data_IF_433168316828
#
_entry.id   IF_433168316828
#
_cell.length_a   1.000
_cell.length_b   1.000
_cell.length_c   1.000
_cell.angle_alpha   90.00
_cell.angle_beta   90.00
_cell.angle_gamma   90.00
#
_symmetry.space_group_name_H-M   'P 1'
#
loop_
_entity.id
_entity.type
_entity.pdbx_description
1 polymer ?
#
# COMPACT_ATOMS: atom_id res chain seq x y z
N UNK A 1 -11.07 30.77 -10.69
CA UNK A 1 -9.50 30.28 -10.87
C UNK A 1 -8.98 29.56 -11.53
N UNK A 2 -7.63 29.28 -11.81
CA UNK A 2 -6.65 29.22 -12.85
C UNK A 2 -6.75 27.85 -12.81
N UNK A 3 -6.41 26.86 -13.45
CA UNK A 3 -6.32 25.09 -13.72
C UNK A 3 -4.96 25.52 -13.58
N UNK A 4 -4.21 24.82 -12.08
CA UNK A 4 -2.51 25.01 -12.07
C UNK A 4 -2.14 23.34 -12.06
N UNK A 5 -0.90 23.02 -12.52
CA UNK A 5 -0.09 22.07 -12.27
C UNK A 5 -0.18 21.45 -10.65
N UNK A 6 -0.21 20.42 -10.48
CA UNK A 6 -0.05 20.17 -8.64
C UNK A 6 0.78 18.66 -8.57
N UNK A 7 0.37 18.00 -9.34
CA UNK A 7 0.50 16.37 -9.31
C UNK A 7 1.51 16.08 -10.28
N UNK A 8 2.83 15.85 -9.97
CA UNK A 8 3.77 15.10 -11.01
C UNK A 8 3.69 13.93 -11.72
N UNK A 9 3.65 13.48 -12.90
CA UNK A 9 3.92 11.91 -13.35
C UNK A 9 4.07 11.08 -12.52
N UNK A 10 5.64 10.78 -11.70
CA UNK A 10 5.67 9.97 -10.83
C UNK A 10 4.72 9.74 -9.66
N UNK A 11 4.03 11.16 -9.28
CA UNK A 11 3.50 10.95 -8.25
C UNK A 11 2.07 10.11 -8.18
N UNK A 12 1.33 10.89 -9.69
CA UNK A 12 0.08 10.31 -10.30
C UNK A 12 0.37 8.75 -10.25
N UNK A 13 1.51 8.17 -11.13
CA UNK A 13 1.42 6.71 -11.55
C UNK A 13 1.82 5.74 -9.81
N UNK A 14 2.39 6.25 -9.21
CA UNK A 14 3.06 5.79 -7.96
C UNK A 14 0.84 5.97 -7.63
N UNK A 15 0.27 6.48 -7.40
CA UNK A 15 -0.79 6.95 -6.55
C UNK A 15 -1.71 5.34 -7.45
N UNK A 16 -1.67 5.47 -8.90
CA UNK A 16 -2.63 4.23 -9.28
C UNK A 16 -1.96 2.73 -9.18
N UNK A 17 -1.08 2.85 -9.58
CA UNK A 17 -0.03 1.55 -9.01
C UNK A 17 -0.40 1.11 -7.95
N UNK A 18 -0.05 2.04 -6.67
CA UNK A 18 -0.70 1.79 -5.15
C UNK A 18 -1.90 1.25 -4.74
N UNK A 19 -2.97 1.76 -5.44
CA UNK A 19 -4.25 1.78 -5.18
C UNK A 19 -4.82 0.92 -5.83
N UNK A 20 -4.33 0.34 -6.93
CA UNK A 20 -4.58 -0.88 -7.34
C UNK A 20 -3.73 -2.09 -7.50
N UNK A 21 -2.65 -2.52 -6.27
CA UNK A 21 -2.01 -3.24 -5.86
C UNK A 21 -3.04 -3.75 -4.60
N UNK A 22 -3.01 -2.56 -3.96
CA UNK A 22 -3.67 -2.81 -2.20
C UNK A 22 -5.43 -3.13 -2.61
N UNK A 23 -6.25 -2.67 -3.79
CA UNK A 23 -7.45 -3.57 -4.32
C UNK A 23 -7.37 -4.75 -4.11
N UNK A 24 -6.26 -4.88 -5.30
CA UNK A 24 -6.31 -6.47 -6.08
C UNK A 24 -5.60 -7.40 -4.52
N UNK A 25 -4.76 -6.74 -4.05
CA UNK A 25 -4.43 -7.74 -2.71
C UNK A 25 -5.68 -7.80 -1.37
N UNK A 26 -6.55 -7.03 -1.17
CA UNK A 26 -7.83 -6.75 -0.37
C UNK A 26 -8.93 -7.24 -1.56
N UNK A 27 -9.19 -7.63 -2.37
CA UNK A 27 -9.93 -7.92 -2.82
C UNK A 27 -9.85 -9.55 -2.84
N UNK A 28 -8.61 -10.53 -3.42
CA UNK A 28 -8.10 -11.31 -3.06
C UNK A 28 -7.99 -12.00 -1.83
N UNK A 29 -7.48 -11.45 -1.15
CA UNK A 29 -7.55 -11.83 0.29
C UNK A 29 -9.04 -11.94 1.39
N UNK A 30 -10.30 -10.99 0.90
CA UNK A 30 -11.29 -11.55 1.20
C UNK A 30 -12.27 -12.13 0.70
N UNK A 31 -11.91 -12.31 -0.63
CA UNK A 31 -12.93 -12.69 -1.89
C UNK A 31 -12.32 -14.63 -1.90
N UNK A 32 -10.89 -15.27 -1.51
CA UNK A 32 -10.39 -16.17 -1.83
C UNK A 32 -10.12 -17.29 -0.39
N UNK A 33 -9.76 -18.43 -0.24
CA UNK A 33 -9.75 -19.26 0.63
C UNK A 33 -8.49 -19.28 -0.21
N UNK A 34 -7.05 -19.44 1.66
CA UNK A 34 -5.73 -19.45 1.45
C UNK A 34 -5.03 -20.56 0.77
N UNK A 35 -5.90 -21.62 0.40
CA UNK A 35 -5.46 -22.70 -0.49
C UNK A 35 -5.90 -22.36 -2.21
N UNK A 36 -6.66 -21.39 -2.20
CA UNK A 36 -6.76 -20.94 -3.63
C UNK A 36 -5.95 -20.42 -4.78
N UNK A 37 -5.28 -20.89 -5.71
CA UNK A 37 -4.17 -20.95 -6.71
C UNK A 37 -3.67 -18.82 -6.56
N UNK A 38 -5.29 -18.19 -6.65
CA UNK A 38 -5.07 -16.72 -6.81
C UNK A 38 -4.65 -16.10 -5.17
N UNK A 39 -4.83 -16.71 -4.51
CA UNK A 39 -3.78 -16.54 -2.88
C UNK A 39 -2.59 -16.21 -3.17
N UNK A 40 -1.52 -16.58 -3.94
CA UNK A 40 -0.08 -16.24 -4.47
C UNK A 40 0.13 -14.99 -5.03
N UNK A 41 -1.49 -14.60 -5.74
CA UNK A 41 -1.22 -13.43 -6.53
C UNK A 41 -1.14 -12.27 -5.33
N UNK A 42 -2.39 -12.42 -4.29
CA UNK A 42 -2.42 -11.47 -2.73
C UNK A 42 -1.11 -11.15 -2.23
N UNK A 43 -0.14 -11.89 -2.13
CA UNK A 43 0.83 -11.83 -1.70
C UNK A 43 2.06 -11.57 -2.38
N UNK A 44 1.76 -11.37 -3.80
CA UNK A 44 2.89 -11.05 -4.62
C UNK A 44 2.30 -9.16 -4.71
N UNK A 45 1.22 -8.91 -4.62
CA UNK A 45 0.68 -8.04 -4.45
C UNK A 45 1.38 -6.87 -2.99
N UNK A 46 1.23 -7.91 -2.60
CA UNK A 46 1.80 -7.03 -0.87
C UNK A 46 2.94 -6.91 -1.35
N UNK A 47 4.38 -7.83 -1.87
CA UNK A 47 5.24 -7.40 -2.22
C UNK A 47 5.74 -5.74 -3.16
N UNK A 48 4.25 -5.96 -4.09
CA UNK A 48 4.37 -4.94 -5.41
C UNK A 48 4.14 -4.01 -4.34
N UNK A 49 3.10 -3.46 -3.22
CA UNK A 49 2.90 -2.48 -2.59
C UNK A 49 4.03 -1.55 -1.61
N UNK A 50 4.93 -2.50 -1.27
CA UNK A 50 5.87 -2.44 -0.36
C UNK A 50 7.17 -1.79 -1.62
N UNK A 51 7.10 -2.60 -2.13
CA UNK A 51 8.24 -1.50 -3.11
C UNK A 51 7.80 -0.53 -3.38
N UNK A 52 6.46 -0.30 -4.07
CA UNK A 52 6.03 1.03 -4.38
C UNK A 52 6.13 1.84 -3.64
N UNK A 53 5.64 1.39 -1.92
CA UNK A 53 5.96 2.23 -0.62
C UNK A 53 7.61 2.76 -0.35
N UNK A 54 8.66 1.92 -0.80
CA UNK A 54 10.06 2.63 -0.50
C UNK A 54 9.57 3.56 -1.31
N UNK A 55 9.92 3.30 -3.22
CA UNK A 55 10.20 4.73 -3.60
C UNK A 55 8.88 5.68 -3.03
N UNK A 56 8.05 5.61 -2.96
CA UNK A 56 7.34 6.61 -2.32
C UNK A 56 8.06 7.41 -1.31
N UNK A 57 8.39 6.84 -0.35
CA UNK A 57 9.59 7.30 0.41
C UNK A 57 10.80 8.26 0.09
N UNK A 58 11.36 7.60 -1.02
CA UNK A 58 12.68 8.18 -1.83
C UNK A 58 11.57 9.30 -2.50
N UNK A 59 10.11 9.82 -2.94
CA UNK A 59 9.84 10.54 -3.50
C UNK A 59 9.00 11.82 -2.53
N UNK A 60 8.89 11.27 -1.65
CA UNK A 60 8.65 11.98 -0.02
C UNK A 60 9.52 13.20 0.35
N UNK A 61 11.39 12.92 0.23
CA UNK A 61 12.20 13.36 0.53
C UNK A 61 12.83 14.30 -0.49
N UNK A 62 12.79 14.15 -2.10
CA UNK A 62 13.35 14.72 -2.86
C UNK A 62 12.15 15.01 -3.93
N UNK A 63 10.94 14.71 -4.36
CA UNK A 63 10.22 14.70 -5.16
C UNK A 63 9.80 16.07 -5.48
N UNK A 64 9.03 16.67 -6.03
CA UNK A 64 8.48 17.51 -6.28
C UNK A 64 7.46 18.63 -5.24
N UNK A 65 7.39 19.82 -5.10
CA UNK A 65 6.67 20.78 -3.65
C UNK A 65 5.85 19.81 -3.07
N UNK A 66 4.63 19.31 -3.69
CA UNK A 66 3.27 18.72 -3.26
C UNK A 66 3.90 17.18 -2.91
N UNK A 67 4.59 16.43 -3.42
CA UNK A 67 4.86 15.43 -3.64
C UNK A 67 5.96 14.84 -2.12
N UNK A 68 6.52 16.08 -1.50
CA UNK A 68 7.32 16.24 -0.03
C UNK A 68 6.52 15.95 0.60
N UNK A 69 7.34 15.04 1.73
CA UNK A 69 6.33 15.00 3.01
C UNK A 69 6.08 16.05 3.85
N UNK A 70 7.54 16.99 3.74
CA UNK A 70 7.62 18.64 4.01
C UNK A 70 6.42 19.11 3.86
N UNK A 71 5.90 18.83 2.78
CA UNK A 71 4.40 19.90 2.14
C UNK A 71 3.11 19.45 2.69
N UNK A 72 3.19 18.31 3.98
CA UNK A 72 1.99 17.47 4.87
C UNK A 72 1.18 18.90 5.95
N UNK A 73 -0.21 18.97 5.61
CA UNK A 73 -0.61 20.39 6.75
C UNK A 73 -1.07 18.89 8.15
N UNK A 74 0.29 18.46 8.31
CA UNK A 74 0.00 17.01 9.64
C UNK A 74 0.19 18.15 10.91
N UNK A 75 -0.26 19.17 10.62
CA UNK A 75 0.05 20.00 12.02
C UNK A 75 -1.22 19.68 13.11
N UNK A 76 -1.03 19.52 14.40
CA UNK A 76 -2.30 18.90 15.15
C UNK A 76 -3.71 20.38 15.29
N UNK A 77 -3.31 21.73 15.61
CA UNK A 77 -4.19 22.97 15.66
C UNK A 77 -4.88 22.88 14.33
N UNK A 78 -4.03 22.48 12.74
CA UNK A 78 -4.43 22.79 11.58
C UNK A 78 -5.52 21.48 11.43
N UNK A 79 -4.90 19.99 11.55
CA UNK A 79 -6.19 19.21 11.34
C UNK A 79 -7.20 18.84 12.16
N UNK A 80 -7.06 19.26 13.36
CA UNK A 80 -8.18 19.41 14.17
C UNK A 80 -9.08 20.55 14.21
N UNK A 81 -9.12 21.56 13.50
CA UNK A 81 -9.61 22.68 12.44
C UNK A 81 -9.91 22.11 10.99
N UNK A 82 -9.37 21.68 10.22
CA UNK A 82 -9.65 20.61 8.91
C UNK A 82 -10.72 20.13 9.67
N UNK A 83 -10.87 19.17 10.55
CA UNK A 83 -11.58 17.82 10.57
C UNK A 83 -13.33 18.49 11.46
N UNK A 84 -13.41 19.76 11.79
CA UNK A 84 -14.00 19.94 12.53
C UNK A 84 -15.24 21.03 11.80
N UNK A 85 -14.12 21.42 10.77
CA UNK A 85 -14.53 22.36 9.22
C UNK A 85 -15.00 21.58 8.62
N UNK A 86 -15.12 20.30 8.80
CA UNK A 86 -15.22 19.43 7.29
C UNK A 86 -16.43 18.92 7.29
N UNK A 87 -17.47 18.80 8.95
CA UNK A 87 -18.57 18.29 8.65
C UNK A 87 -19.43 19.85 8.88
N UNK A 88 -18.77 20.63 9.21
CA UNK A 88 -19.90 21.81 9.81
C UNK A 88 -20.09 23.09 8.45
N UNK A 89 -19.14 23.58 7.60
CA UNK A 89 -18.96 24.54 6.83
C UNK A 89 -17.65 23.61 5.38
N UNK A 90 -17.34 24.71 4.92
CA UNK A 90 -16.66 24.54 3.71
C UNK A 90 -15.32 24.63 4.17
N UNK A 91 -14.49 23.84 4.11
CA UNK A 91 -13.15 23.27 4.48
C UNK A 91 -12.16 24.68 3.95
N UNK A 92 -11.22 24.58 4.31
CA UNK A 92 -9.89 25.48 3.71
C UNK A 92 -9.65 24.76 2.20
N UNK A 93 -9.56 25.39 1.05
CA UNK A 93 -8.59 24.63 -0.05
C UNK A 93 -7.38 24.70 0.25
N UNK A 94 -6.78 23.35 -0.54
CA UNK A 94 -5.36 23.43 -0.54
C UNK A 94 -4.45 22.57 -1.49
N UNK A 95 -3.88 23.65 -2.20
CA UNK A 95 -3.37 22.88 -3.51
C UNK A 95 -2.68 21.47 -3.39
N UNK A 96 -2.13 21.46 -2.59
CA UNK A 96 -1.51 19.37 -2.43
C UNK A 96 -2.93 18.96 -1.73
N UNK A 97 -1.88 18.04 -0.71
CA UNK A 97 -2.87 17.50 0.03
C UNK A 97 -3.31 18.39 1.35
N UNK A 98 -4.45 18.02 1.53
CA UNK A 98 -5.41 18.30 3.01
C UNK A 98 -5.12 17.38 3.92
N UNK A 99 -5.35 18.01 5.05
CA UNK A 99 -5.00 17.17 6.39
C UNK A 99 -5.57 15.46 6.50
N UNK A 100 -7.01 15.41 6.18
CA UNK A 100 -7.52 13.94 5.89
C UNK A 100 -6.65 13.61 4.54
N UNK A 101 -6.45 13.45 3.72
CA UNK A 101 -5.84 12.84 2.61
C UNK A 101 -3.93 12.47 3.15
N UNK A 102 -3.62 13.88 3.80
CA UNK A 102 -2.17 13.23 4.72
C UNK A 102 -2.14 12.42 5.60
N UNK A 103 -3.11 12.73 6.35
CA UNK A 103 -3.04 11.47 7.60
C UNK A 103 -3.40 10.32 7.03
N UNK A 104 -4.51 9.96 6.09
CA UNK A 104 -4.70 8.71 5.37
C UNK A 104 -3.47 7.98 4.41
N UNK A 105 -2.63 8.88 4.05
CA UNK A 105 -1.44 8.74 3.02
C UNK A 105 -0.34 8.44 4.68
N UNK A 106 -0.02 8.39 5.23
CA UNK A 106 0.33 8.08 6.88
C UNK A 106 0.34 6.85 7.30
N UNK A 107 -1.50 6.85 7.35
CA UNK A 107 -1.69 5.46 8.18
C UNK A 107 -1.84 4.60 7.18
N UNK A 108 -2.25 4.60 5.71
CA UNK A 108 -1.27 3.71 4.89
C UNK A 108 0.22 3.23 4.94
N UNK A 109 0.92 4.46 4.52
CA UNK A 109 2.40 4.29 5.03
C UNK A 109 2.97 3.53 6.34
N UNK A 110 2.04 3.18 7.25
CA UNK A 110 2.90 2.48 8.47
C UNK A 110 1.65 1.24 8.66
N UNK A 111 0.48 0.92 8.00
CA UNK A 111 -0.16 -0.16 8.04
C UNK A 111 0.75 -1.16 7.09
N UNK A 112 0.81 -1.20 5.93
CA UNK A 112 1.15 -1.67 4.30
C UNK A 112 2.64 -2.40 4.45
N UNK A 113 3.69 -1.57 5.71
CA UNK A 113 4.76 -3.00 5.88
C UNK A 113 4.06 -3.77 7.28
N UNK A 114 3.50 -3.60 7.65
CA UNK A 114 3.05 -3.95 9.12
C UNK A 114 2.04 -5.05 8.77
N UNK A 115 1.40 -5.20 7.97
CA UNK A 115 0.51 -5.93 6.72
C UNK A 115 1.71 -7.21 6.25
N UNK A 116 2.77 -6.34 5.32
CA UNK A 116 3.84 -7.52 5.02
C UNK A 116 4.52 -8.14 5.73
N UNK A 117 4.82 -7.47 7.31
CA UNK A 117 5.79 -8.45 8.18
C UNK A 117 4.50 -9.62 8.63
N UNK A 118 3.47 -9.10 8.75
CA UNK A 118 2.71 -10.39 9.62
C UNK A 118 2.03 -11.30 7.92
N UNK A 119 2.00 -10.83 7.26
CA UNK A 119 1.32 -11.66 5.83
C UNK A 119 2.79 -12.36 5.98
N UNK A 120 3.81 -12.35 5.83
CA UNK A 120 4.93 -13.22 6.05
C UNK A 120 5.81 -13.89 6.99
N UNK A 121 4.44 -13.87 7.88
CA UNK A 121 4.84 -15.47 8.92
C UNK A 121 6.08 -14.34 9.99
N UNK A 122 6.31 -13.56 9.69
CA UNK A 122 7.42 -12.81 10.81
C UNK A 122 6.77 -12.49 12.19
N UNK A 123 7.15 -13.08 12.50
CA UNK A 123 6.92 -12.99 14.35
C UNK A 123 6.23 -14.31 15.28
N UNK A 124 5.48 -15.18 14.57
CA UNK A 124 5.38 -16.53 14.92
C UNK A 124 3.92 -16.35 15.59
N UNK A 125 3.45 -17.68 16.06
CA UNK A 125 2.28 -17.49 16.86
C UNK A 125 0.89 -16.91 15.94
N UNK A 126 0.06 -16.13 16.48
CA UNK A 126 -1.09 -15.74 16.12
C UNK A 126 -0.86 -14.33 14.96
N UNK A 127 -0.17 -14.76 14.61
CA UNK A 127 0.39 -13.75 13.31
C UNK A 127 -0.60 -13.24 12.65
N UNK A 128 -1.43 -14.33 12.17
CA UNK A 128 -2.52 -14.30 11.09
C UNK A 128 -3.84 -13.27 11.48
N UNK A 129 -4.50 -13.50 13.37
CA UNK A 129 -4.88 -12.57 13.18
C UNK A 129 -4.93 -11.14 13.47
N UNK A 130 -3.54 -10.89 13.52
CA UNK A 130 -3.07 -9.80 13.91
C UNK A 130 -2.50 -9.18 12.25
N UNK A 131 -2.72 -9.80 11.30
CA UNK A 131 -2.73 -9.74 9.56
C UNK A 131 -4.20 -9.16 9.24
N UNK A 132 -5.34 -10.27 9.37
CA UNK A 132 -6.61 -9.86 9.13
C UNK A 132 -7.56 -8.32 10.22
N UNK A 133 -6.56 -7.85 11.44
CA UNK A 133 -7.35 -6.83 12.24
C UNK A 133 -6.41 -5.73 11.32
N UNK A 134 -5.87 -6.10 10.81
CA UNK A 134 -4.38 -4.68 10.29
C UNK A 134 -5.17 -4.44 8.55
N UNK A 135 -5.33 -5.52 8.12
CA UNK A 135 -6.17 -5.36 6.63
C UNK A 135 -7.62 -4.58 6.77
N UNK A 136 -8.47 -4.68 8.16
CA UNK A 136 -9.59 -4.18 8.39
C UNK A 136 -9.40 -2.84 8.56
N UNK A 137 -8.25 -2.44 9.30
CA UNK A 137 -7.89 -1.30 9.69
C UNK A 137 -7.62 -0.44 8.21
N UNK A 138 -6.86 -1.12 7.33
CA UNK A 138 -6.31 -0.46 6.23
C UNK A 138 -7.82 -0.02 5.47
N UNK A 139 -8.69 -1.19 5.06
CA UNK A 139 -9.74 -0.73 4.39
C UNK A 139 -10.28 0.21 5.21
N UNK A 140 -10.85 0.73 6.47
CA UNK A 140 -11.19 1.73 6.95
C UNK A 140 -10.60 2.76 6.56
N UNK A 141 -9.33 2.77 6.64
CA UNK A 141 -8.78 3.85 6.50
C UNK A 141 -9.03 4.14 4.58
N UNK A 142 -9.08 3.43 3.71
CA UNK A 142 -9.31 3.70 2.54
C UNK A 142 -10.69 4.39 2.47
N UNK A 143 -11.25 3.40 2.98
CA UNK A 143 -12.86 3.86 2.86
C UNK A 143 -13.19 5.48 3.39
N UNK A 144 -12.60 5.91 3.96
CA UNK A 144 -12.45 7.28 5.04
C UNK A 144 -11.75 8.15 3.74
N UNK A 145 -10.85 7.45 3.15
CA UNK A 145 -10.30 8.30 2.10
C UNK A 145 -11.33 8.94 1.28
N UNK A 146 -11.77 7.59 0.55
CA UNK A 146 -12.39 7.83 -0.40
C UNK A 146 -13.44 8.75 -0.43
N UNK A 147 -14.51 8.27 1.18
CA UNK A 147 -15.45 9.47 1.59
C UNK A 147 -15.00 10.54 1.67
N UNK A 148 -13.83 11.24 2.38
CA UNK A 148 -13.36 12.55 2.13
C UNK A 148 -13.23 12.98 0.80
N UNK A 149 -12.75 12.42 0.08
CA UNK A 149 -12.70 12.82 -1.32
C UNK A 149 -14.50 13.15 -2.02
N UNK A 150 -15.55 12.23 -1.85
CA UNK A 150 -16.73 12.48 -2.50
C UNK A 150 -17.13 13.34 -1.26
N UNK A 151 -17.18 14.07 -0.26
CA UNK A 151 -17.59 14.97 0.61
C UNK A 151 -17.24 16.33 0.15
N UNK A 152 -15.61 16.40 -0.10
CA UNK A 152 -14.89 17.45 -0.94
C UNK A 152 -15.67 17.72 -1.78
N UNK A 153 -16.06 16.76 -3.11
CA UNK A 153 -16.50 16.96 -4.48
C UNK A 153 -17.92 17.57 -4.60
N UNK A 154 -18.42 16.82 -3.82
CA UNK A 154 -20.06 17.48 -3.29
C UNK A 154 -19.66 18.68 -2.80
N UNK A 155 -19.32 19.15 -1.86
CA UNK A 155 -19.39 20.49 -1.02
C UNK A 155 -18.20 21.43 -1.70
N UNK A 156 -17.57 21.20 -2.49
CA UNK A 156 -16.43 22.03 -3.21
C UNK A 156 -17.37 22.14 -4.34
N UNK A 157 -18.01 21.29 -5.01
CA UNK A 157 -18.24 20.93 -6.77
C UNK A 157 -16.93 20.89 -7.67
N UNK A 158 -16.17 20.69 -6.90
CA UNK A 158 -14.96 20.19 -7.66
C UNK A 158 -14.07 18.95 -7.39
N UNK A 159 -14.26 18.04 -8.05
CA UNK A 159 -13.48 16.64 -8.19
C UNK A 159 -11.70 16.85 -7.85
N UNK A 160 -11.55 16.84 -6.63
CA UNK A 160 -10.05 16.21 -6.35
C UNK A 160 -9.62 15.39 -7.14
N UNK A 161 -10.64 14.21 -7.12
CA UNK A 161 -10.18 12.78 -7.33
C UNK A 161 -9.76 12.70 -9.35
N UNK A 162 -9.88 13.73 -10.10
CA UNK A 162 -9.31 14.12 -11.41
C UNK A 162 -7.92 14.48 -11.26
N UNK A 163 -7.59 15.18 -10.01
CA UNK A 163 -6.27 15.77 -10.12
C UNK A 163 -5.63 14.71 -10.27
N UNK A 164 -5.53 13.20 -9.94
CA UNK A 164 -4.57 12.11 -9.93
C UNK A 164 -4.69 11.69 -11.31
N UNK A 165 -5.38 12.12 -12.16
CA UNK A 165 -5.53 11.60 -13.58
C UNK A 165 -4.77 12.98 -14.53
N UNK A 166 -5.26 14.08 -14.50
CA UNK A 166 -5.11 15.10 -14.84
C UNK A 166 -3.85 15.64 -14.48
N UNK A 167 -3.22 15.48 -13.32
CA UNK A 167 -2.11 16.61 -12.54
C UNK A 167 -2.72 17.98 -12.36
N UNK A 168 -3.66 18.26 -12.17
CA UNK A 168 -4.20 19.94 -12.02
C UNK A 168 -5.13 19.66 -11.83
N UNK A 169 -5.51 20.85 -10.61
CA UNK A 169 -6.35 21.70 -10.16
C UNK A 169 -6.88 23.12 -9.85
N UNK A 170 -7.96 23.62 -9.28
CA UNK A 170 -8.19 24.91 -9.26
C UNK A 170 -7.06 25.83 -8.40
N UNK A 171 -6.36 26.55 -8.60
CA UNK A 171 -5.78 26.89 -7.16
C UNK A 171 -4.86 28.50 -7.88
N UNK A 172 -3.82 28.77 -6.71
CA UNK A 172 -3.23 29.88 -6.91
C UNK A 172 -1.76 29.31 -8.07
N UNK A 173 -1.71 30.69 -8.86
CA UNK A 173 -0.34 30.07 -9.70
C UNK A 173 0.77 30.04 -9.32
N UNK A 174 0.99 30.79 -7.93
CA UNK A 174 1.96 30.69 -7.00
C UNK A 174 2.33 29.64 -6.13
N UNK A 175 1.35 28.15 -6.15
CA UNK A 175 1.18 27.23 -6.11
C UNK A 175 1.68 25.95 -6.99
N UNK A 176 1.41 26.49 -8.27
CA UNK A 176 1.94 25.70 -9.12
C UNK A 176 3.49 24.95 -9.08
N UNK A 177 3.28 23.36 -9.71
CA UNK A 177 5.16 23.23 -9.65
C UNK A 177 5.31 23.24 -11.22
N UNK A 178 6.21 23.43 -11.35
CA UNK A 178 6.97 24.42 -12.78
C UNK A 178 7.09 22.92 -13.47
N UNK A 179 7.28 21.35 -13.85
CA UNK A 179 7.22 20.72 -14.15
C UNK A 179 6.12 19.47 -14.09
N UNK A 180 5.90 18.51 -14.82
CA UNK A 180 5.18 17.25 -14.03
C UNK A 180 6.31 16.42 -14.43
N UNK A 181 7.55 16.44 -14.60
CA UNK A 181 8.94 15.39 -14.47
C UNK A 181 8.47 13.80 -14.83
N UNK A 182 8.29 14.33 -16.98
CA UNK A 182 7.99 12.96 -17.37
C UNK A 182 9.29 12.48 -17.86
N UNK A 183 10.25 12.62 -17.68
CA UNK A 183 11.71 11.96 -17.62
C UNK A 183 11.54 10.78 -16.36
N UNK A 184 11.20 11.69 -15.21
CA UNK A 184 11.11 10.74 -13.78
C UNK A 184 9.83 9.90 -13.69
N UNK A 185 8.73 10.28 -14.21
CA UNK A 185 7.59 9.47 -14.86
C UNK A 185 7.76 7.94 -15.69
N UNK A 186 8.56 8.37 -16.36
CA UNK A 186 9.19 7.26 -17.11
C UNK A 186 9.81 6.01 -16.88
N UNK A 187 11.22 7.08 -15.93
CA UNK A 187 12.31 5.64 -15.04
C UNK A 187 10.85 4.86 -13.78
N UNK A 188 10.54 5.87 -13.45
CA UNK A 188 8.92 4.91 -12.39
C UNK A 188 8.32 3.93 -13.05
N UNK A 189 7.62 4.05 -13.90
CA UNK A 189 7.10 3.27 -14.65
C UNK A 189 8.05 1.72 -14.97
N UNK A 190 9.57 2.25 -15.96
CA UNK A 190 10.07 1.11 -16.27
C UNK A 190 10.42 0.68 -14.93
N UNK A 191 10.77 0.98 -13.78
CA UNK A 191 11.80 0.16 -12.87
C UNK A 191 10.29 -0.44 -12.23
N UNK A 192 9.26 0.47 -12.28
CA UNK A 192 7.85 -0.49 -11.68
C UNK A 192 7.54 -1.86 -12.81
N UNK A 193 7.51 -1.79 -13.76
CA UNK A 193 6.88 -2.30 -15.11
C UNK A 193 8.49 -3.89 -14.53
N UNK A 194 9.45 -3.31 -14.58
CA UNK A 194 10.52 -4.82 -14.36
C UNK A 194 10.34 -5.38 -13.29
N UNK A 195 10.06 -4.63 -12.04
CA UNK A 195 9.62 -5.44 -10.80
C UNK A 195 8.85 -6.46 -10.44
N UNK A 196 7.26 -5.64 -11.14
CA UNK A 196 6.29 -6.27 -11.24
C UNK A 196 6.46 -7.44 -12.05
N UNK A 197 6.82 -7.41 -13.22
CA UNK A 197 7.01 -8.34 -14.52
C UNK A 197 8.20 -9.20 -13.60
N UNK A 198 9.42 -9.01 -12.90
CA UNK A 198 9.91 -10.12 -12.59
C UNK A 198 9.53 -11.01 -11.59
N UNK A 199 8.90 -10.10 -10.77
CA UNK A 199 8.32 -10.67 -9.57
C UNK A 199 7.19 -12.25 -9.89
N UNK A 200 6.62 -11.78 -11.20
CA UNK A 200 5.36 -12.67 -11.73
C UNK A 200 6.26 -13.88 -12.37
N UNK A 201 7.69 -13.44 -13.44
CA UNK A 201 7.97 -14.21 -13.75
C UNK A 201 9.11 -15.17 -13.05
N UNK A 202 9.30 -14.91 -12.11
CA UNK A 202 10.22 -15.79 -10.46
C UNK A 202 9.65 -16.08 -10.03
N UNK A 203 7.84 -16.17 -9.84
CA UNK A 203 7.38 -17.16 -8.64
C UNK A 203 7.33 -18.31 -8.50
N UNK A 204 7.29 -19.05 -7.67
CA UNK A 204 7.16 -20.74 -8.01
C UNK A 204 5.97 -20.97 -6.73
N UNK A 205 4.76 -21.38 -7.28
CA UNK A 205 3.65 -21.78 -7.03
C UNK A 205 4.07 -23.05 -6.49
N UNK A 206 4.38 -24.16 -6.92
CA UNK A 206 4.66 -25.20 -6.11
C UNK A 206 5.67 -25.58 -4.81
N UNK A 207 6.32 -24.77 -4.56
CA UNK A 207 6.97 -23.84 -3.28
C UNK A 207 6.84 -22.89 -2.38
N UNK A 208 5.74 -22.50 -2.66
CA UNK A 208 5.15 -20.87 -2.29
C UNK A 208 6.20 -20.07 -2.18
N UNK A 209 7.21 -19.47 -2.92
CA UNK A 209 8.53 -18.82 -2.94
C UNK A 209 8.63 -17.95 -3.84
N UNK A 210 9.18 -16.76 -3.99
CA UNK A 210 9.86 -15.94 -4.70
C UNK A 210 10.89 -15.56 -4.99
N UNK A 211 11.59 -15.51 -5.98
CA UNK A 211 12.72 -14.61 -5.90
C UNK A 211 12.43 -13.03 -6.23
N UNK A 212 13.66 -12.49 -5.29
CA UNK A 212 13.27 -10.75 -5.60
C UNK A 212 13.94 -10.50 -7.10
N UNK A 213 13.53 -10.07 -7.73
CA UNK A 213 13.96 -9.40 -8.75
C UNK A 213 15.31 -8.05 -8.19
N UNK A 214 16.65 -8.62 -8.99
CA UNK A 214 17.76 -7.37 -8.51
C UNK A 214 18.27 -8.17 -7.14
N UNK A 215 17.70 -8.67 -6.18
CA UNK A 215 18.27 -9.17 -4.77
C UNK A 215 19.11 -10.39 -4.93
N UNK A 216 17.84 -11.11 -5.57
CA UNK A 216 18.33 -12.77 -5.69
C UNK A 216 18.30 -13.35 -4.33
N UNK A 217 17.36 -12.87 -3.90
CA UNK A 217 16.64 -13.04 -2.27
C UNK A 217 15.54 -14.15 -2.54
N UNK A 218 15.20 -15.27 -1.92
CA UNK A 218 14.39 -16.48 -2.20
C UNK A 218 13.29 -15.72 -0.61
N UNK A 219 11.98 -15.32 -0.94
CA UNK A 219 11.25 -15.20 0.09
C UNK A 219 10.25 -16.35 0.48
N UNK A 220 9.86 -16.81 1.42
CA UNK A 220 9.22 -18.15 1.29
C UNK A 220 7.59 -16.88 1.33
N UNK A 221 7.02 -17.77 0.50
CA UNK A 221 4.99 -17.36 0.78
C UNK A 221 4.10 -17.59 1.77
N UNK A 222 3.58 -17.83 2.70
CA UNK A 222 3.22 -18.70 3.91
C UNK A 222 3.80 -19.45 4.56
N UNK A 223 3.14 -20.39 4.82
CA UNK A 223 3.62 -21.75 5.69
C UNK A 223 3.87 -22.93 4.84
N UNK A 224 5.02 -23.46 5.51
CA UNK A 224 5.51 -24.81 4.73
C UNK A 224 4.85 -25.75 5.49
N UNK A 225 3.99 -26.41 4.93
CA UNK A 225 3.03 -27.39 5.64
C UNK A 225 3.91 -28.97 5.52
N UNK A 226 5.31 -28.69 4.94
CA UNK A 226 6.66 -29.82 4.80
C UNK A 226 7.36 -30.08 5.96
N UNK A 227 7.26 -29.27 7.27
CA UNK A 227 8.08 -28.78 8.00
C UNK A 227 7.18 -30.34 9.59
N UNK A 228 6.39 -30.43 9.23
CA UNK A 228 4.86 -31.33 10.70
C UNK A 228 4.94 -32.52 9.76
N UNK A 229 5.64 -33.10 8.96
CA UNK A 229 5.46 -34.50 8.80
C UNK A 229 6.74 -35.49 9.15
N UNK A 230 7.84 -35.00 9.11
CA UNK A 230 9.27 -35.13 9.81
C UNK A 230 9.15 -35.31 11.49
N UNK A 231 8.44 -34.87 11.91
CA UNK A 231 8.29 -35.06 13.66
C UNK A 231 7.73 -36.19 14.54
N UNK A 232 6.69 -36.91 13.42
CA UNK A 232 5.52 -37.84 14.23
C UNK A 232 6.13 -39.41 14.37
N UNK A 233 6.88 -39.34 14.02
CA UNK A 233 7.51 -40.87 13.57
C UNK A 233 8.66 -41.19 14.03
N UNK A 234 9.06 -41.21 15.47
CA UNK A 234 10.25 -41.58 16.43
C UNK A 234 9.14 -41.70 17.93
N UNK A 235 8.70 -42.75 18.02
CA UNK A 235 8.93 -42.98 19.71
C UNK A 235 7.35 -44.08 20.01
N UNK A 236 8.51 -45.13 19.82
CA UNK A 236 7.01 -46.62 20.37
C UNK A 236 7.61 -47.95 19.38
N UNK A 237 8.66 -47.77 20.35
CA UNK A 237 8.96 -49.62 20.34
C UNK A 237 9.99 -49.94 21.52
N UNK A 238 8.92 -49.93 22.47
CA UNK A 238 8.92 -50.72 23.78
C UNK A 238 8.33 -52.10 23.76
N UNK A 239 9.45 -53.39 23.95
CA UNK A 239 9.54 -54.25 24.06
C UNK A 239 9.09 -54.57 25.54
N UNK A 240 7.96 -55.07 25.47
CA UNK A 240 7.46 -55.79 27.14
C UNK A 240 7.67 -57.27 26.87
N UNK A 241 8.85 -58.03 26.97
CA UNK A 241 8.92 -59.13 27.17
C UNK A 241 9.23 -58.82 29.21
N UNK A 242 8.07 -59.86 29.19
CA UNK A 242 7.81 -60.51 30.58
C UNK A 242 7.61 -62.27 30.61
N UNK A 243 8.41 -62.86 31.11
CA UNK A 243 8.28 -64.32 31.69
C UNK A 243 7.93 -63.74 32.92
N UNK A 244 7.03 -65.21 33.33
CA UNK A 244 6.52 -66.11 34.40
C UNK A 244 5.08 -65.74 34.81
#
# INVERSE_FOLDING_TARGET
>A
MNKILVWDIPTRLFHWAFAASLTGAIAIGFLTDDDDPLFMTHMLLGIVAVFLLIVRIVMGIVGSRHARFSSYPLRPGEAATYFASALLSKTKRYAGNNPGSALAAVLMFLLVPALFFTGAGIGGGEVGEIHETLAWALLAVIALHVAGLILHTIRHRESIGLSMITGRKSGDPADAIPSSHPAWGAAFALAATAWIGGLFANHDAANASVKLPLLGTTIQLGENESGEHERGHHGGHDDDDDDD
#
